data_IF_554786268630
#
_entry.id   IF_554786268630
#
_cell.length_a   1.000
_cell.length_b   1.000
_cell.length_c   1.000
_cell.angle_alpha   90.00
_cell.angle_beta   90.00
_cell.angle_gamma   90.00
#
_symmetry.space_group_name_H-M   'P 1'
#
loop_
_entity.id
_entity.type
_entity.pdbx_description
1 polymer ?
#
# COMPACT_ATOMS: atom_id res chain seq x y z
N UNK A 1 2.30 -7.46 -4.63
CA UNK A 1 1.37 -6.46 -5.27
C UNK A 1 0.31 -6.65 -4.94
N UNK A 2 -0.32 -5.82 -3.55
CA UNK A 2 -1.52 -5.24 -3.17
C UNK A 2 -2.95 -6.69 -4.43
N UNK A 3 -3.27 -7.91 -3.64
CA UNK A 3 -3.99 -8.86 -3.96
C UNK A 3 -5.15 -8.35 -3.90
N UNK A 4 -6.41 -8.72 -4.86
CA UNK A 4 -7.88 -8.15 -4.77
C UNK A 4 -8.23 -8.93 -3.33
N UNK A 5 -7.69 -9.53 -2.34
CA UNK A 5 -8.10 -9.55 -1.07
C UNK A 5 -7.58 -8.17 -0.25
N UNK A 6 -6.74 -7.71 -0.74
CA UNK A 6 -6.20 -6.41 -0.34
C UNK A 6 -7.03 -5.05 -0.06
N UNK A 7 -7.49 -5.17 -1.42
CA UNK A 7 -8.63 -3.90 -1.88
C UNK A 7 -9.71 -4.80 -1.56
N UNK A 8 -10.22 -5.51 -0.93
CA UNK A 8 -11.69 -6.12 -0.30
C UNK A 8 -11.21 -5.57 0.87
N UNK A 9 -10.18 -5.88 1.51
CA UNK A 9 -10.06 -5.44 2.98
C UNK A 9 -10.22 -4.02 3.41
N UNK A 10 -9.43 -3.15 2.59
CA UNK A 10 -9.46 -1.30 2.65
C UNK A 10 -10.68 -1.20 2.30
N UNK A 11 -11.25 -1.41 1.71
CA UNK A 11 -12.60 -1.08 1.13
C UNK A 11 -13.92 -0.87 1.80
N UNK A 12 -13.65 -2.35 2.57
CA UNK A 12 -14.67 -2.85 4.11
C UNK A 12 -14.48 -1.56 4.90
N UNK A 13 -13.64 -0.86 5.06
CA UNK A 13 -13.21 0.30 6.11
C UNK A 13 -13.82 1.91 5.13
N UNK A 14 -14.20 2.03 4.02
CA UNK A 14 -14.21 3.10 3.38
C UNK A 14 -15.69 3.27 2.86
N UNK A 15 -16.07 4.52 3.30
CA UNK A 15 -17.95 5.16 2.73
C UNK A 15 -18.02 4.95 1.69
N UNK A 16 -19.00 3.93 1.20
CA UNK A 16 -19.12 3.62 -0.58
C UNK A 16 -18.94 5.06 -1.43
N UNK A 17 -19.27 6.30 -0.79
CA UNK A 17 -18.98 7.31 -1.34
C UNK A 17 -17.45 7.83 -1.72
N UNK A 18 -16.76 7.25 -0.82
CA UNK A 18 -15.06 7.39 -1.09
C UNK A 18 -14.39 6.30 -1.96
N UNK A 19 -15.34 5.35 -1.79
CA UNK A 19 -13.96 3.94 -2.86
C UNK A 19 -13.92 4.46 -3.89
N UNK A 20 -14.10 5.00 -5.03
CA UNK A 20 -13.66 5.33 -6.29
C UNK A 20 -12.17 6.51 -5.69
N UNK A 21 -12.30 7.40 -4.95
CA UNK A 21 -11.37 8.38 -4.81
C UNK A 21 -10.02 7.44 -4.19
N UNK A 22 -10.40 6.48 -3.44
CA UNK A 22 -9.51 5.43 -2.34
C UNK A 22 -9.00 4.63 -3.36
N UNK A 23 -9.70 4.33 -4.23
CA UNK A 23 -9.08 3.84 -5.70
C UNK A 23 -8.12 3.79 -6.30
N UNK A 24 -8.66 5.62 -6.78
CA UNK A 24 -7.43 6.02 -7.10
C UNK A 24 -6.06 6.16 -6.89
N UNK A 25 -5.98 6.41 -5.46
CA UNK A 25 -4.86 6.75 -4.87
C UNK A 25 -4.42 4.99 -4.47
N UNK A 26 -4.98 4.46 -4.44
CA UNK A 26 -4.42 3.10 -4.35
C UNK A 26 -3.16 2.87 -5.67
N UNK A 27 -3.94 3.12 -6.81
CA UNK A 27 -3.25 2.49 -8.70
C UNK A 27 -2.52 3.79 -8.27
N UNK A 28 -2.23 5.27 -7.55
CA UNK A 28 -1.56 5.72 -7.64
C UNK A 28 -0.02 5.18 -7.14
N UNK A 29 -0.18 4.90 -6.24
CA UNK A 29 0.87 4.18 -5.52
C UNK A 29 1.63 2.89 -6.32
N UNK A 30 0.91 2.44 -7.38
CA UNK A 30 1.11 1.58 -8.05
C UNK A 30 1.74 1.43 -9.86
N UNK A 31 1.32 2.95 -9.69
CA UNK A 31 1.76 3.72 -10.86
C UNK A 31 3.27 4.31 -10.70
N UNK A 32 3.99 3.91 -9.81
CA UNK A 32 5.31 4.71 -9.65
C UNK A 32 6.41 3.69 -9.76
N UNK A 33 7.52 3.95 -10.73
CA UNK A 33 8.32 2.98 -11.15
C UNK A 33 9.73 3.04 -10.60
N UNK A 34 9.44 3.49 -9.59
CA UNK A 34 10.52 3.00 -8.65
C UNK A 34 9.83 2.63 -6.76
N UNK A 35 10.49 1.61 -6.34
CA UNK A 35 10.31 1.78 -5.04
C UNK A 35 10.43 2.51 -3.87
N UNK A 36 11.43 3.41 -3.87
CA UNK A 36 11.22 5.38 -3.27
C UNK A 36 10.08 6.05 -3.80
N UNK A 37 9.88 5.91 -5.16
CA UNK A 37 8.60 7.04 -5.22
C UNK A 37 6.92 6.04 -5.11
N UNK A 38 7.48 4.76 -4.58
CA UNK A 38 6.17 4.00 -4.56
C UNK A 38 6.23 3.90 -2.83
N UNK A 39 7.00 4.18 -2.13
CA UNK A 39 7.01 4.71 -0.58
C UNK A 39 6.33 5.84 -0.37
N UNK A 40 7.09 6.69 -0.60
CA UNK A 40 6.93 8.15 -1.07
C UNK A 40 5.29 8.57 -0.95
N UNK A 41 4.64 8.18 -2.11
CA UNK A 41 3.41 7.57 -2.58
C UNK A 41 2.31 7.68 -1.46
N UNK A 42 3.25 5.90 -0.77
CA UNK A 42 2.29 5.42 -0.04
C UNK A 42 2.15 6.10 1.36
N UNK A 43 3.37 6.79 1.61
CA UNK A 43 3.24 7.73 3.48
C UNK A 43 2.04 8.95 2.62
N UNK A 44 2.34 9.23 1.55
CA UNK A 44 1.38 10.47 1.20
C UNK A 44 -0.06 10.12 1.87
N UNK A 45 -0.69 8.91 1.12
CA UNK A 45 -1.63 8.08 1.05
C UNK A 45 -2.50 8.05 2.38
N UNK A 46 -1.05 7.51 2.96
CA UNK A 46 -1.35 7.11 4.69
C UNK A 46 -1.80 8.68 5.12
N UNK A 47 -1.29 9.22 5.04
CA UNK A 47 -1.39 10.50 5.89
C UNK A 47 -3.14 11.13 5.46
N UNK A 48 -3.43 10.98 3.87
CA UNK A 48 -4.41 11.75 3.64
C UNK A 48 -5.75 10.62 4.05
N UNK A 49 -5.31 9.50 4.14
CA UNK A 49 -6.43 8.48 4.73
C UNK A 49 -6.65 9.05 6.13
N UNK A 50 -5.64 9.26 6.95
CA UNK A 50 -5.49 9.61 8.01
C UNK A 50 -6.55 11.10 8.55
N UNK A 51 -5.83 11.95 7.82
CA UNK A 51 -6.36 12.96 7.83
C UNK A 51 -8.20 12.88 7.16
N UNK A 52 -8.26 12.06 6.54
CA UNK A 52 -9.83 12.22 6.28
C UNK A 52 -11.05 11.08 7.26
N UNK A 53 -10.29 10.47 8.34
CA UNK A 53 -10.77 10.14 9.27
C UNK A 53 -10.97 8.87 9.44
N UNK A 54 -10.35 8.02 7.59
CA UNK A 54 -9.71 6.59 7.36
C UNK A 54 -9.18 5.96 8.15
N UNK A 55 -8.59 5.94 9.67
CA UNK A 55 -7.75 5.67 10.11
C UNK A 55 -7.40 3.99 10.10
N UNK A 56 -8.39 3.31 10.17
CA UNK A 56 -8.43 1.63 9.54
C UNK A 56 -7.83 1.24 7.97
N UNK A 57 -8.56 2.09 7.38
CA UNK A 57 -8.13 2.30 5.73
C UNK A 57 -6.24 2.52 5.33
N UNK A 58 -6.19 3.10 6.62
CA UNK A 58 -4.60 3.93 6.66
C UNK A 58 -3.68 2.94 7.33
N UNK A 59 -3.96 2.39 8.44
CA UNK A 59 -3.50 1.05 8.72
C UNK A 59 -3.21 -0.08 7.74
N UNK A 60 -4.04 -0.56 7.25
CA UNK A 60 -3.95 -1.85 6.33
C UNK A 60 -2.99 -1.15 5.23
N UNK A 61 -3.17 -0.12 4.32
CA UNK A 61 -2.00 0.41 3.57
C UNK A 61 -0.70 0.46 3.74
N UNK A 62 -0.30 1.05 4.96
CA UNK A 62 0.74 1.06 5.94
C UNK A 62 1.55 -0.11 5.91
N UNK A 63 0.33 -1.33 6.61
CA UNK A 63 0.74 -2.71 6.85
C UNK A 63 1.39 -3.52 5.42
N UNK A 64 0.66 -3.33 4.41
CA UNK A 64 0.94 -3.87 3.52
C UNK A 64 2.01 -3.34 2.11
N UNK A 65 2.34 -2.18 2.59
CA UNK A 65 3.87 -1.13 2.34
C UNK A 65 4.73 -1.75 3.03
N UNK A 66 4.63 -1.99 4.08
CA UNK A 66 5.81 -2.56 5.10
C UNK A 66 6.05 -4.18 4.23
N UNK A 67 5.37 -5.20 4.52
CA UNK A 67 5.07 -6.22 4.05
C UNK A 67 5.92 -6.21 2.39
N UNK A 68 5.56 -5.67 1.76
CA UNK A 68 5.79 -5.62 -0.12
C UNK A 68 6.98 -5.12 -0.40
N UNK A 69 7.25 -4.11 0.58
CA UNK A 69 9.13 -3.68 0.47
C UNK A 69 9.87 -4.44 1.29
N UNK A 70 9.58 -5.52 2.65
CA UNK A 70 10.57 -5.85 3.35
C UNK A 70 10.90 -7.14 2.46
N UNK A 71 10.08 -7.91 1.14
CA UNK A 71 10.14 -8.40 0.05
C UNK A 71 11.31 -8.14 -0.99
N UNK A 72 11.94 -6.89 -0.57
CA UNK A 72 12.98 -6.46 -1.55
C UNK A 72 13.93 -7.02 -0.68
N UNK A 73 14.23 -7.04 0.39
CA UNK A 73 15.21 -7.37 1.36
C UNK A 73 15.76 -8.99 1.84
N UNK A 74 15.23 -10.09 1.47
CA UNK A 74 15.41 -11.48 1.84
C UNK A 74 15.77 -11.89 0.01
N UNK A 75 15.74 -11.44 -0.89
CA UNK A 75 16.13 -12.31 -2.31
C UNK A 75 17.77 -12.37 -3.02
N UNK A 76 18.66 -11.32 -1.93
CA UNK A 76 19.98 -11.65 -2.26
C UNK A 76 20.84 -12.36 -1.81
N UNK A 77 20.19 -13.03 -0.79
CA UNK A 77 21.44 -13.87 0.26
C UNK A 77 20.55 -15.36 0.45
N UNK A 78 20.85 -16.15 -0.84
CA UNK A 78 20.87 -17.54 -1.15
C UNK A 78 21.59 -17.85 -2.63
N UNK A 79 22.41 -17.49 -2.71
CA UNK A 79 23.33 -17.41 -4.00
C UNK A 79 24.76 -18.01 -3.35
N UNK A 80 25.29 -18.82 -2.86
CA UNK A 80 26.75 -19.02 -2.20
C UNK A 80 26.92 -19.91 -0.97
N UNK A 81 26.69 -21.12 -1.33
CA UNK A 81 26.79 -22.47 -0.21
C UNK A 81 27.56 -23.34 -1.28
N UNK A 82 28.92 -22.99 -1.94
CA UNK A 82 29.60 -23.64 -2.18
C UNK A 82 30.80 -24.29 -1.70
#
# INVERSE_FOLDING_TARGET
MLHGAFYRNVFSHVPSTRVREVSHMLKAIHAQESRAAADEKARTVIADLRASRMAKAAHLVEQAVHETLACYTFRTIRSSAS
#
